data_IF_865431186371
#
_entry.id   IF_865431186371
#
_cell.length_a   1.000
_cell.length_b   1.000
_cell.length_c   1.000
_cell.angle_alpha   90.00
_cell.angle_beta   90.00
_cell.angle_gamma   90.00
#
_symmetry.space_group_name_H-M   'P 1'
#
loop_
_entity.id
_entity.type
_entity.pdbx_description
1 polymer ?
#
# COMPACT_ATOMS: atom_id res chain seq x y z
N UNK A 1 16.37 11.35 -7.68
CA UNK A 1 15.37 11.50 -7.11
C UNK A 1 14.64 10.34 -7.63
N UNK A 2 13.98 10.23 -6.57
CA UNK A 2 12.82 8.61 -6.85
C UNK A 2 11.82 9.05 -5.87
N UNK A 3 10.42 8.97 -5.99
CA UNK A 3 9.99 8.66 -5.05
C UNK A 3 9.58 7.03 -4.92
N UNK A 4 9.19 6.39 -3.99
CA UNK A 4 9.05 5.01 -3.60
C UNK A 4 7.88 4.82 -3.17
N UNK A 5 7.09 3.94 -3.31
CA UNK A 5 5.42 3.42 -3.13
C UNK A 5 5.90 2.17 -3.03
N UNK A 6 5.83 2.04 -1.17
CA UNK A 6 6.25 0.63 -0.66
C UNK A 6 5.58 0.24 -0.09
N UNK A 7 5.24 -1.06 0.08
CA UNK A 7 4.18 -2.22 0.27
C UNK A 7 4.81 -2.27 2.09
N UNK A 8 4.43 -2.40 3.37
CA UNK A 8 4.78 -1.96 4.26
C UNK A 8 4.53 -4.12 4.53
N UNK A 9 3.62 -4.55 3.97
CA UNK A 9 3.36 -6.01 4.58
C UNK A 9 1.94 -5.96 5.48
N UNK A 10 1.60 -7.17 5.94
CA UNK A 10 -0.09 -7.21 6.79
C UNK A 10 0.36 -6.49 7.79
N UNK A 11 1.11 -6.08 8.81
CA UNK A 11 1.30 -5.46 9.73
C UNK A 11 2.32 -5.90 10.84
N UNK A 12 3.43 -7.25 10.67
CA UNK A 12 4.48 -7.17 10.92
C UNK A 12 5.78 -6.68 10.46
N UNK A 13 6.68 -6.27 11.89
CA UNK A 13 7.41 -5.32 10.55
C UNK A 13 8.41 -6.31 10.11
N UNK A 14 8.61 -7.70 10.35
CA UNK A 14 9.73 -8.72 9.72
C UNK A 14 9.04 -8.93 8.32
N UNK A 15 7.79 -8.60 7.70
CA UNK A 15 6.85 -8.93 6.75
C UNK A 15 7.11 -7.79 4.90
N UNK A 16 8.03 -7.14 5.64
CA UNK A 16 8.21 -5.99 5.13
C UNK A 16 9.33 -6.33 3.78
N UNK A 17 9.13 -6.31 2.31
CA UNK A 17 9.95 -6.82 1.48
C UNK A 17 11.35 -6.07 2.17
N UNK A 18 12.74 -7.38 1.85
CA UNK A 18 14.02 -6.70 2.06
C UNK A 18 14.57 -5.56 1.08
N UNK A 19 13.88 -4.84 -0.20
CA UNK A 19 13.72 -4.32 -0.87
C UNK A 19 13.33 -2.90 -0.13
N UNK A 20 11.76 -3.32 0.55
CA UNK A 20 11.05 -1.63 1.00
C UNK A 20 11.98 -1.40 2.07
N UNK A 21 12.66 -2.31 3.29
CA UNK A 21 13.18 -1.80 4.12
C UNK A 21 14.20 -1.09 4.16
N UNK A 22 15.29 -1.56 2.59
CA UNK A 22 16.42 -1.20 2.80
C UNK A 22 16.26 0.62 2.11
N UNK A 23 14.80 0.45 1.59
CA UNK A 23 14.80 1.93 1.03
C UNK A 23 14.44 2.67 1.74
N UNK A 24 13.68 2.46 2.87
CA UNK A 24 12.91 3.12 3.92
C UNK A 24 14.42 3.97 4.95
N UNK A 25 15.43 2.85 5.12
CA UNK A 25 16.58 3.25 5.61
C UNK A 25 17.69 4.23 4.98
N UNK A 26 17.54 4.63 3.68
CA UNK A 26 18.47 5.60 2.85
C UNK A 26 17.54 6.73 2.78
N UNK A 27 16.23 6.90 2.57
CA UNK A 27 15.10 7.86 2.38
C UNK A 27 14.92 8.84 3.19
N UNK A 28 15.49 10.48 2.88
CA UNK A 28 15.63 11.83 3.64
C UNK A 28 14.23 11.76 3.83
N UNK A 29 13.38 11.67 3.59
CA UNK A 29 11.57 11.83 3.57
C UNK A 29 11.15 10.57 3.32
N UNK A 30 10.64 9.94 4.88
CA UNK A 30 9.84 8.87 4.99
C UNK A 30 8.44 9.51 5.15
N UNK A 31 7.29 9.29 4.22
CA UNK A 31 5.96 9.34 4.45
C UNK A 31 5.12 7.95 4.23
N UNK A 32 4.37 8.19 5.73
CA UNK A 32 3.29 6.72 5.57
C UNK A 32 2.03 6.79 6.04
N UNK A 33 1.31 5.84 5.85
CA UNK A 33 -0.24 5.79 5.67
C UNK A 33 -1.04 5.76 6.93
N UNK A 34 -0.48 6.45 8.05
CA UNK A 34 -1.46 6.39 9.54
C UNK A 34 -0.97 5.37 10.18
N UNK A 35 -2.08 5.09 10.81
CA UNK A 35 -1.66 3.61 12.04
C UNK A 35 -1.66 2.47 11.57
N UNK A 36 -1.79 1.80 10.36
CA UNK A 36 -2.02 0.61 9.23
C UNK A 36 -0.54 0.05 9.09
N UNK A 37 0.65 1.14 9.00
CA UNK A 37 2.00 1.10 9.15
C UNK A 37 2.58 1.25 10.45
N UNK A 38 3.36 0.14 10.70
CA UNK A 38 4.05 -0.54 11.97
C UNK A 38 4.92 0.57 12.67
N UNK A 39 4.61 1.26 13.22
CA UNK A 39 5.90 2.72 13.99
C UNK A 39 7.52 1.79 13.47
N UNK A 40 7.53 0.28 14.04
CA UNK A 40 8.87 -0.13 13.78
C UNK A 40 9.30 -0.14 12.71
N UNK A 41 8.74 -0.06 11.16
CA UNK A 41 8.93 -0.15 10.16
C UNK A 41 9.51 1.48 10.11
N UNK A 42 8.62 2.67 10.30
CA UNK A 42 9.12 4.04 9.65
C UNK A 42 10.05 4.35 10.57
N UNK A 43 10.76 4.08 12.05
CA UNK A 43 11.21 4.06 12.86
C UNK A 43 12.81 3.70 11.87
N UNK A 44 13.10 3.09 11.30
CA UNK A 44 13.81 2.52 10.56
C UNK A 44 15.15 3.28 9.62
N UNK A 45 13.97 4.31 9.17
CA UNK A 45 14.57 5.74 8.58
C UNK A 45 15.91 6.05 9.20
N UNK A 46 16.59 6.83 8.55
CA UNK A 46 17.86 7.59 8.96
C UNK A 46 17.41 8.42 9.91
N UNK A 47 17.93 8.32 11.34
CA UNK A 47 18.19 9.18 12.31
C UNK A 47 17.81 10.86 12.05
N UNK A 48 18.06 11.54 11.16
CA UNK A 48 18.11 12.63 9.89
C UNK A 48 16.54 12.77 9.38
N UNK A 49 16.48 11.81 8.65
CA UNK A 49 15.48 11.79 8.47
C UNK A 49 13.82 12.50 8.46
N UNK A 50 13.34 12.95 7.70
CA UNK A 50 11.69 13.70 8.40
C UNK A 50 10.86 13.01 8.10
N UNK A 51 9.95 12.38 9.14
CA UNK A 51 9.75 11.10 9.15
C UNK A 51 7.80 12.00 9.29
N UNK A 52 6.77 11.90 8.51
CA UNK A 52 5.69 12.32 8.22
C UNK A 52 4.42 11.47 8.31
N UNK A 53 3.77 11.11 9.21
CA UNK A 53 2.18 10.73 8.88
C UNK A 53 1.29 11.60 8.27
N UNK A 54 0.66 11.02 7.11
CA UNK A 54 0.14 11.60 6.33
C UNK A 54 -1.54 11.11 6.66
N UNK A 55 -1.96 10.58 7.01
CA UNK A 55 -3.79 10.25 7.68
C UNK A 55 -4.46 11.47 7.58
N UNK A 56 -3.55 12.84 8.35
CA UNK A 56 -4.23 13.64 8.62
C UNK A 56 -4.02 14.81 7.71
N UNK A 57 -3.50 14.49 6.68
CA UNK A 57 -3.25 15.41 5.20
C UNK A 57 -3.92 15.07 4.23
N UNK A 58 -4.47 16.45 3.56
CA UNK A 58 -5.19 16.25 1.90
C UNK A 58 -4.18 15.67 0.85
N UNK A 59 -4.00 15.46 -0.34
CA UNK A 59 -3.55 14.90 -1.15
C UNK A 59 -2.68 16.20 -1.92
N UNK A 60 -3.04 17.31 -1.67
CA UNK A 60 -2.22 18.23 -2.13
C UNK A 60 -0.91 18.82 -1.48
N UNK A 61 -1.31 18.33 0.23
CA UNK A 61 -0.29 18.53 1.40
C UNK A 61 1.03 17.30 0.96
N UNK A 62 0.28 16.38 0.80
CA UNK A 62 1.55 15.42 0.65
C UNK A 62 1.92 15.74 -0.95
N UNK A 63 1.53 16.25 -1.39
CA UNK A 63 2.59 16.14 -3.36
C UNK A 63 3.23 17.30 -3.03
N UNK A 64 2.73 18.45 -1.97
CA UNK A 64 3.60 19.66 -1.71
C UNK A 64 4.93 18.71 -0.88
N UNK A 65 5.06 17.93 -0.22
CA UNK A 65 5.87 17.37 0.64
C UNK A 65 6.73 16.51 -0.21
N UNK A 66 6.79 16.17 -1.11
CA UNK A 66 6.93 15.48 -2.08
C UNK A 66 7.93 16.27 -2.66
N UNK A 67 6.94 17.20 -3.91
CA UNK A 67 7.49 18.36 -4.52
C UNK A 67 8.66 18.88 -4.21
N UNK A 68 9.03 19.42 -2.38
CA UNK A 68 9.71 19.97 -1.64
C UNK A 68 11.10 19.31 -1.41
N UNK A 69 10.71 17.67 -1.52
CA UNK A 69 12.23 16.71 -1.44
C UNK A 69 12.69 16.72 -3.13
N UNK A 70 11.86 16.63 -3.84
CA UNK A 70 12.04 16.75 -5.47
C UNK A 70 13.14 17.80 -5.56
N UNK A 71 12.65 19.40 -5.46
CA UNK A 71 13.48 20.48 -5.18
C UNK A 71 14.44 20.44 -4.62
N UNK A 72 15.12 19.36 -3.46
CA UNK A 72 16.26 19.09 -2.77
C UNK A 72 16.95 17.89 -3.28
N UNK A 73 16.66 17.06 -4.39
CA UNK A 73 17.21 15.97 -4.68
C UNK A 73 16.95 14.81 -3.80
N UNK A 74 15.95 15.07 -3.12
CA UNK A 74 16.18 13.70 -1.95
C UNK A 74 15.18 12.81 -2.31
N UNK A 75 15.29 11.65 -2.28
CA UNK A 75 14.66 10.21 -2.36
C UNK A 75 13.17 10.32 -1.03
N UNK A 76 12.11 9.74 -1.82
CA UNK A 76 11.16 9.40 -0.84
C UNK A 76 10.57 8.54 -0.69
N UNK A 77 10.95 8.10 0.68
CA UNK A 77 9.83 6.40 1.27
C UNK A 77 8.60 7.10 1.50
N UNK A 78 7.47 6.23 0.77
CA UNK A 78 6.17 6.33 0.44
C UNK A 78 5.52 5.51 0.95
N UNK A 79 5.30 4.97 2.53
CA UNK A 79 5.21 3.64 3.06
C UNK A 79 3.31 3.11 3.17
N UNK A 80 3.10 1.91 2.93
CA UNK A 80 1.55 2.19 2.53
C UNK A 80 1.33 0.68 3.42
N UNK A 81 0.07 0.45 4.18
CA UNK A 81 -0.10 -1.03 4.63
C UNK A 81 -0.38 -2.57 3.55
N UNK A 82 0.14 -3.37 3.98
CA UNK A 82 -0.10 -3.93 2.61
C UNK A 82 0.62 -4.31 1.80
N UNK A 83 -0.12 -4.42 0.11
CA UNK A 83 0.77 -4.06 -1.02
C UNK A 83 -0.24 -2.92 -1.86
N UNK A 84 1.13 -1.75 -2.19
CA UNK A 84 -0.12 -0.22 -2.72
C UNK A 84 -1.19 -0.97 -3.84
N UNK A 85 -1.08 -2.26 -4.57
CA UNK A 85 -1.97 -2.21 -5.91
C UNK A 85 -3.12 -2.27 -5.55
N UNK A 86 -3.36 -3.12 -4.22
CA UNK A 86 -5.04 -2.75 -3.60
C UNK A 86 -5.54 -1.89 -2.35
N UNK A 87 -6.07 -0.93 -3.09
CA UNK A 87 -7.02 -0.12 -1.73
C UNK A 87 -6.00 1.16 -1.45
N UNK A 88 -4.64 1.09 -2.06
CA UNK A 88 -3.60 2.11 -1.29
C UNK A 88 -3.68 3.55 -1.77
N UNK A 89 -4.18 3.87 -2.20
CA UNK A 89 -4.62 5.34 -3.16
C UNK A 89 -3.56 6.12 -3.69
N UNK A 90 -2.53 4.92 -4.63
CA UNK A 90 -1.92 5.60 -5.01
C UNK A 90 -1.76 6.19 -6.49
N UNK A 91 -2.31 5.63 -7.19
CA UNK A 91 -3.25 6.52 -8.66
C UNK A 91 -3.30 7.44 -8.62
N UNK A 92 -3.93 8.23 -7.37
CA UNK A 92 -3.89 9.62 -7.87
C UNK A 92 -2.99 10.68 -7.37
N UNK A 93 -1.73 9.81 -6.39
CA UNK A 93 -0.46 10.52 -6.03
C UNK A 93 0.51 10.48 -7.53
N UNK A 94 0.36 9.05 -8.04
CA UNK A 94 1.46 8.70 -9.35
C UNK A 94 0.66 9.81 -10.17
N UNK A 95 -0.27 10.41 -10.90
CA UNK A 95 -0.91 10.83 -11.77
C UNK A 95 -0.84 12.30 -11.58
N UNK A 96 -0.31 12.94 -10.27
CA UNK A 96 0.14 14.07 -10.15
C UNK A 96 1.65 14.23 -10.20
N UNK A 97 2.24 13.17 -9.64
CA UNK A 97 4.01 13.00 -10.20
C UNK A 97 4.19 13.10 -11.22
N UNK A 98 3.56 12.39 -12.31
CA UNK A 98 3.65 12.14 -13.41
C UNK A 98 3.38 14.04 -14.54
N UNK A 99 2.05 14.43 -13.95
CA UNK A 99 2.49 15.48 -14.47
C UNK A 99 3.61 16.98 -13.92
N UNK A 100 4.07 16.55 -12.86
CA UNK A 100 4.70 17.54 -12.43
C UNK A 100 6.38 16.53 -12.79
N UNK A 101 6.37 15.81 -14.01
CA UNK A 101 8.17 14.73 -14.13
C UNK A 101 8.76 14.47 -13.03
N UNK A 102 8.13 14.42 -12.13
CA UNK A 102 9.02 13.28 -10.80
C UNK A 102 8.52 12.00 -10.87
N UNK A 103 10.15 11.57 -10.79
CA UNK A 103 10.18 9.54 -11.39
C UNK A 103 9.91 9.06 -9.84
N UNK A 104 8.51 7.97 -9.99
CA UNK A 104 8.25 7.64 -8.86
C UNK A 104 8.50 5.46 -9.59
N UNK A 105 8.36 5.08 -8.08
CA UNK A 105 8.53 3.18 -8.44
C UNK A 105 7.90 2.50 -7.78
N UNK A 106 7.04 1.67 -7.66
CA UNK A 106 6.17 0.46 -6.87
C UNK A 106 7.48 -0.57 -6.47
N UNK A 107 7.39 -0.57 -4.94
CA UNK A 107 7.88 -1.65 -4.24
C UNK A 107 6.73 -2.48 -4.01
N UNK A 108 6.52 -3.74 -4.43
CA UNK A 108 5.30 -4.50 -3.71
C UNK A 108 5.69 -4.80 -2.19
N UNK A 109 4.52 -5.19 -1.92
CA UNK A 109 4.37 -5.60 -0.31
C UNK A 109 3.89 -7.05 0.12
N UNK A 110 3.73 -7.55 0.58
CA UNK A 110 3.38 -8.75 1.10
C UNK A 110 0.89 -8.37 1.88
N UNK A 111 0.54 -8.43 0.79
CA UNK A 111 -1.23 -8.12 1.18
C UNK A 111 -1.47 -9.10 1.80
N UNK A 112 -2.68 -8.53 2.92
CA UNK A 112 -3.76 -8.33 3.59
C UNK A 112 -4.04 -10.14 3.51
N UNK A 113 -5.12 -10.42 2.27
CA UNK A 113 -5.46 -11.50 2.28
C UNK A 113 -4.74 -12.93 2.11
N UNK A 114 -2.89 -12.79 1.88
CA UNK A 114 -2.33 -13.63 1.57
C UNK A 114 -1.63 -13.61 3.41
N UNK A 115 -1.41 -12.68 4.40
CA UNK A 115 -1.12 -12.84 5.96
C UNK A 115 -2.31 -13.26 6.41
N UNK A 116 -3.63 -13.22 6.27
CA UNK A 116 -4.73 -14.30 6.47
C UNK A 116 -4.48 -15.58 6.27
N UNK A 117 -4.28 -15.79 4.77
CA UNK A 117 -4.31 -17.20 4.01
C UNK A 117 -3.12 -18.08 5.34
N UNK A 118 -2.17 -17.09 5.55
CA UNK A 118 -0.96 -17.82 6.39
C UNK A 118 -1.06 -18.28 7.63
N UNK A 119 -2.52 -17.03 8.52
CA UNK A 119 -2.17 -16.91 10.06
C UNK A 119 -3.35 -18.24 9.97
N UNK A 120 -4.14 -18.51 9.14
CA UNK A 120 -4.91 -19.54 8.67
C UNK A 120 -4.77 -20.62 8.74
N UNK A 121 -3.08 -21.39 7.94
CA UNK A 121 -2.61 -22.54 7.78
C UNK A 121 -3.34 -22.97 6.18
N UNK A 122 -4.11 -21.77 5.68
CA UNK A 122 -5.13 -22.61 4.39
C UNK A 122 -4.32 -21.93 3.06
N UNK A 123 -4.33 -22.89 2.06
CA UNK A 123 -4.12 -22.61 0.64
C UNK A 123 -5.52 -22.22 0.29
N UNK A 124 -5.76 -20.91 -0.54
CA UNK A 124 -6.91 -20.32 -0.68
C UNK A 124 -7.33 -20.67 -2.09
N UNK A 125 -6.59 -21.71 -2.96
CA UNK A 125 -6.94 -22.72 -3.90
C UNK A 125 -6.74 -24.07 -3.84
N UNK A 126 -7.47 -25.08 -3.98
CA UNK A 126 -7.95 -26.30 -3.99
C UNK A 126 -8.90 -27.20 -5.35
N UNK A 127 -7.67 -28.01 -6.06
CA UNK A 127 -8.30 -28.36 -7.05
C UNK A 127 -9.23 -29.28 -6.91
N UNK A 128 -10.32 -29.17 -7.52
CA UNK A 128 -11.81 -29.64 -7.82
C UNK A 128 -12.88 -28.48 -6.71
N UNK A 129 -12.01 -27.89 -6.26
CA UNK A 129 -13.08 -27.09 -5.13
C UNK A 129 -13.14 -25.85 -5.46
N UNK A 130 -11.78 -25.05 -5.78
CA UNK A 130 -11.79 -23.81 -5.86
C UNK A 130 -10.55 -23.40 -6.41
N UNK A 131 -10.16 -22.57 -7.81
CA UNK A 131 -9.29 -22.36 -8.58
C UNK A 131 -9.17 -20.89 -9.11
N UNK A 132 -10.05 -20.13 -8.32
CA UNK A 132 -10.11 -18.90 -8.13
C UNK A 132 -10.46 -17.87 -6.71
N UNK A 133 -9.46 -17.11 -6.89
CA UNK A 133 -9.62 -15.53 -5.59
C UNK A 133 -10.43 -15.01 -5.69
N UNK A 134 -11.54 -14.09 -5.65
CA UNK A 134 -12.09 -12.57 -5.95
C UNK A 134 -11.59 -12.11 -4.22
N UNK A 135 -10.42 -11.00 -5.01
CA UNK A 135 -10.60 -9.86 -3.85
C UNK A 135 -11.58 -8.37 -3.78
N UNK A 136 -12.37 -8.61 -2.90
CA UNK A 136 -13.55 -7.47 -3.31
C UNK A 136 -13.42 -6.32 -1.72
N UNK A 137 -14.31 -5.90 -2.16
CA UNK A 137 -15.04 -5.24 -0.39
C UNK A 137 -16.49 -4.99 -0.47
N UNK A 138 -17.11 -4.54 0.24
CA UNK A 138 -18.57 -4.19 0.65
C UNK A 138 -18.95 -2.77 0.16
N UNK A 139 -19.73 -2.77 0.07
CA UNK A 139 -20.23 -1.29 -0.38
C UNK A 139 -20.86 -0.70 1.21
N UNK A 140 -19.83 0.48 1.48
CA UNK A 140 -20.28 0.00 2.81
C UNK A 140 -20.21 2.53 2.91
N UNK A 141 -19.89 2.85 4.05
CA UNK A 141 -19.58 4.24 4.05
C UNK A 141 -18.52 5.07 3.13
N UNK A 142 -17.38 4.52 2.22
CA UNK A 142 -16.91 5.22 1.87
C UNK A 142 -17.07 5.76 0.51
N UNK A 143 -17.44 4.20 -0.44
CA UNK A 143 -17.92 4.32 -2.02
C UNK A 143 -18.90 3.21 -2.14
N UNK A 144 -19.49 3.53 -3.48
CA UNK A 144 -20.09 2.97 -3.96
C UNK A 144 -19.26 1.75 -4.34
N UNK A 145 -19.73 0.67 -5.02
CA UNK A 145 -19.43 -0.04 -6.01
C UNK A 145 -19.80 -0.19 -7.64
N UNK A 146 -19.58 -0.76 -8.14
CA UNK A 146 -19.59 -0.84 -9.80
C UNK A 146 -21.58 -1.69 -9.76
N UNK A 147 -21.88 -1.64 -10.02
CA UNK A 147 -23.28 -2.57 -10.57
C UNK A 147 -22.58 -3.97 -10.49
N UNK A 148 -21.88 -4.37 -10.96
CA UNK A 148 -21.33 -5.67 -12.01
C UNK A 148 -20.69 -6.01 -10.58
N UNK A 149 -20.37 -5.81 -9.78
CA UNK A 149 -19.07 -5.90 -8.38
C UNK A 149 -19.42 -5.83 -7.46
N UNK A 150 -21.20 -6.14 -7.33
CA UNK A 150 -22.09 -6.66 -6.09
C UNK A 150 -21.54 -8.03 -5.78
N UNK A 151 -21.85 -8.21 -4.16
CA UNK A 151 -21.40 -9.29 -3.51
C UNK A 151 -22.43 -10.39 -3.91
N UNK A 152 -23.33 -10.01 -4.49
CA UNK A 152 -24.11 -11.05 -5.14
C UNK A 152 -23.75 -11.53 -6.62
N UNK A 153 -23.62 -10.87 -6.80
CA UNK A 153 -22.82 -10.89 -8.62
C UNK A 153 -21.96 -11.46 -8.51
N UNK A 154 -20.50 -11.68 -7.49
CA UNK A 154 -19.38 -11.91 -7.59
C UNK A 154 -19.61 -13.20 -6.53
N UNK A 155 -20.17 -13.07 -5.65
CA UNK A 155 -20.41 -14.69 -5.06
C UNK A 155 -21.83 -15.73 -5.52
N UNK A 156 -22.05 -15.19 -6.86
CA UNK A 156 -22.55 -16.41 -8.10
C UNK A 156 -21.34 -17.27 -8.57
N UNK A 157 -20.58 -16.68 -8.68
CA UNK A 157 -19.28 -17.79 -8.87
C UNK A 157 -18.93 -18.99 -8.11
N UNK A 158 -19.43 -18.63 -6.79
CA UNK A 158 -18.62 -19.55 -5.65
C UNK A 158 -17.22 -19.99 -5.81
N UNK A 159 -16.72 -18.84 -5.85
CA UNK A 159 -14.86 -18.75 -5.80
C UNK A 159 -14.61 -17.84 -4.21
N UNK A 160 -13.25 -18.91 -4.08
CA UNK A 160 -13.13 -18.10 -2.68
C UNK A 160 -12.59 -16.35 -2.70
N UNK A 161 -13.50 -15.69 -1.56
CA UNK A 161 -14.15 -14.38 -1.66
C UNK A 161 -12.96 -13.72 -0.15
N UNK A 162 -11.90 -12.94 -0.46
CA UNK A 162 -11.39 -12.28 0.12
C UNK A 162 -11.60 -10.68 0.48
N UNK A 163 -12.41 -10.26 1.67
CA UNK A 163 -13.68 -9.11 1.56
C UNK A 163 -12.31 -8.44 2.40
N UNK A 164 -12.41 -7.05 2.17
CA UNK A 164 -11.41 -5.97 2.53
C UNK A 164 -12.32 -5.08 3.26
#
# INVERSE_FOLDING_TARGET
MTVYFIGAGPGAPDLITVRGLRLIERCPLCLYAGSLVPAEIVASAPADARVIDTAPLHLDAIVAEIEAAHRRGEDVARVHSGDPSLYGAIAEQMRRLDALGIDHEIVPGVPAFAGAAARLGTELTLPEISQTVILTRTAGKASAMPETERLEVLGASRATLAIH
#
